data_IF_013048467296
#
_entry.id   IF_013048467296
#
_cell.length_a   1.000
_cell.length_b   1.000
_cell.length_c   1.000
_cell.angle_alpha   90.00
_cell.angle_beta   90.00
_cell.angle_gamma   90.00
#
_symmetry.space_group_name_H-M   'P 1'
#
loop_
_entity.id
_entity.type
_entity.pdbx_description
1 polymer ?
#
# COMPACT_ATOMS: atom_id res chain seq x y z
N UNK A 1 -27.11 -20.34 -7.82
CA UNK A 1 -25.24 -19.64 -7.56
C UNK A 1 -26.44 -18.81 -6.45
N UNK A 2 -25.24 -19.10 -5.19
CA UNK A 2 -25.70 -18.12 -4.32
C UNK A 2 -24.59 -18.46 -3.45
N UNK A 3 -23.17 -17.85 -3.61
CA UNK A 3 -22.00 -18.37 -2.80
C UNK A 3 -22.19 -17.64 -1.19
N UNK A 4 -21.93 -19.19 -0.53
CA UNK A 4 -21.16 -18.66 0.95
C UNK A 4 -21.20 -17.52 1.77
N UNK A 5 -22.27 -17.79 3.22
CA UNK A 5 -21.68 -16.92 4.04
C UNK A 5 -20.01 -16.59 4.09
N UNK A 6 -20.21 -15.01 3.73
CA UNK A 6 -18.37 -14.62 4.51
C UNK A 6 -18.57 -14.42 5.37
N UNK A 7 -17.63 -15.30 6.14
CA UNK A 7 -17.18 -15.15 7.65
C UNK A 7 -16.08 -13.97 7.21
N UNK A 8 -15.83 -13.59 6.68
CA UNK A 8 -14.74 -12.26 6.92
C UNK A 8 -15.11 -11.24 6.44
N UNK A 9 -15.76 -10.25 7.50
CA UNK A 9 -17.04 -9.45 7.04
C UNK A 9 -15.09 -7.95 6.67
N UNK A 10 -14.43 -7.99 6.91
CA UNK A 10 -13.01 -7.13 6.48
C UNK A 10 -11.77 -7.58 6.94
N UNK A 11 -10.89 -7.25 6.53
CA UNK A 11 -9.24 -7.53 6.40
C UNK A 11 -8.68 -6.51 6.43
N UNK A 12 -7.32 -6.04 7.32
CA UNK A 12 -6.91 -4.87 7.52
C UNK A 12 -5.28 -5.88 7.75
N UNK A 13 -4.43 -4.46 7.02
CA UNK A 13 -2.72 -4.46 7.52
C UNK A 13 -2.35 -3.57 7.48
N UNK A 14 -1.20 -3.48 8.24
CA UNK A 14 -0.69 -1.95 8.32
C UNK A 14 1.20 -2.60 8.46
N UNK A 15 1.95 -1.54 7.60
CA UNK A 15 2.83 -2.39 7.79
C UNK A 15 3.92 -0.45 7.14
N UNK A 16 4.67 -0.97 8.05
CA UNK A 16 6.06 0.52 7.69
C UNK A 16 7.36 -0.03 6.90
N UNK A 17 7.65 1.13 5.98
CA UNK A 17 8.42 1.14 5.64
C UNK A 17 9.60 2.20 5.80
N UNK A 18 10.87 1.70 6.10
CA UNK A 18 12.03 2.80 6.97
C UNK A 18 13.46 2.83 5.70
N UNK A 19 13.36 4.02 5.29
CA UNK A 19 14.29 4.35 4.23
C UNK A 19 15.43 5.33 5.07
N UNK A 20 16.57 5.47 4.50
CA UNK A 20 17.60 5.51 5.01
C UNK A 20 17.54 7.42 5.38
N UNK A 21 16.98 8.16 4.97
CA UNK A 21 16.93 9.61 5.14
C UNK A 21 15.55 10.06 4.96
N UNK A 22 14.87 11.25 5.67
CA UNK A 22 13.70 11.80 5.24
C UNK A 22 13.52 12.12 3.97
N UNK A 23 14.44 12.31 3.02
CA UNK A 23 14.54 12.55 1.73
C UNK A 23 13.84 11.88 0.59
N UNK A 24 14.33 10.68 0.62
CA UNK A 24 14.26 9.25 0.07
C UNK A 24 12.38 8.98 0.60
N UNK A 25 12.35 9.37 1.92
CA UNK A 25 11.12 8.55 1.95
C UNK A 25 9.66 9.27 1.48
N UNK A 26 10.24 10.89 1.49
CA UNK A 26 9.36 12.01 0.70
C UNK A 26 9.41 12.21 -1.01
N UNK A 27 10.85 11.35 -1.51
CA UNK A 27 10.55 11.21 -3.17
C UNK A 27 9.58 9.73 -3.18
N UNK A 28 10.04 8.73 -2.81
CA UNK A 28 9.43 7.34 -2.96
C UNK A 28 7.49 7.62 -2.27
N UNK A 29 7.56 8.32 -1.02
CA UNK A 29 6.41 8.71 -1.25
C UNK A 29 5.38 9.83 -2.25
N UNK A 30 6.01 10.70 -2.91
CA UNK A 30 5.61 11.31 -3.73
C UNK A 30 5.09 10.56 -5.10
N UNK A 31 5.93 9.75 -5.20
CA UNK A 31 6.36 8.90 -6.51
C UNK A 31 4.98 8.25 -6.48
N UNK A 32 4.65 7.49 -5.45
CA UNK A 32 3.37 6.32 -5.21
C UNK A 32 2.08 6.97 -5.09
N UNK A 33 2.42 8.46 -4.28
CA UNK A 33 1.08 8.94 -3.67
C UNK A 33 -0.20 9.33 -5.37
N UNK A 34 -0.06 9.79 -6.61
CA UNK A 34 -0.65 9.26 -7.32
C UNK A 34 -1.12 8.14 -8.03
N UNK A 35 -0.89 7.05 -7.27
CA UNK A 35 -1.50 5.70 -7.70
C UNK A 35 -2.53 5.62 -6.64
N UNK A 36 -2.65 6.14 -5.51
CA UNK A 36 -3.46 6.20 -4.49
C UNK A 36 -5.11 6.79 -5.42
N UNK A 37 -4.71 8.15 -5.64
CA UNK A 37 -6.17 8.72 -6.01
C UNK A 37 -6.35 7.97 -7.00
N UNK A 38 -5.73 6.69 -7.89
CA UNK A 38 -6.36 5.98 -9.14
C UNK A 38 -7.35 4.85 -8.63
N UNK A 39 -7.29 4.45 -6.75
CA UNK A 39 -7.75 3.67 -6.50
C UNK A 39 -9.14 3.31 -6.53
N UNK A 40 -10.47 3.29 -7.88
CA UNK A 40 -11.34 3.22 -7.89
C UNK A 40 -12.37 1.85 -7.33
N UNK A 41 -11.63 1.10 -6.91
CA UNK A 41 -12.12 -0.22 -6.78
C UNK A 41 -12.82 -0.76 -5.38
N UNK A 42 -13.90 -0.49 -4.97
CA UNK A 42 -14.78 -0.30 -3.82
C UNK A 42 -14.45 -1.98 -2.76
N UNK A 43 -13.37 -2.28 -3.21
CA UNK A 43 -12.76 -3.83 -2.53
C UNK A 43 -11.92 -3.72 -2.04
N UNK A 44 -11.25 -2.64 -1.80
CA UNK A 44 -9.71 -2.48 -1.38
C UNK A 44 -9.44 -0.60 -0.86
N UNK A 45 -9.05 -0.40 -0.08
CA UNK A 45 -8.69 1.00 0.71
C UNK A 45 -7.38 1.37 1.04
N UNK A 46 -6.32 1.87 0.22
CA UNK A 46 -4.92 2.48 0.79
C UNK A 46 -5.24 3.59 1.10
N UNK A 47 -4.27 3.66 2.11
CA UNK A 47 -4.06 5.04 2.78
C UNK A 47 -2.13 4.89 3.58
N UNK A 48 -1.60 6.33 2.84
CA UNK A 48 -0.09 5.67 3.15
C UNK A 48 -0.28 7.35 3.74
N UNK A 49 1.12 7.43 4.40
CA UNK A 49 1.12 8.70 5.65
C UNK A 49 3.10 8.62 5.75
N UNK A 50 3.34 9.72 5.07
CA UNK A 50 4.98 10.10 5.59
C UNK A 50 5.20 10.63 7.12
N UNK A 51 6.03 9.60 7.32
CA UNK A 51 6.47 9.97 9.31
C UNK A 51 7.50 10.14 9.16
N UNK A 52 8.60 11.28 9.29
CA UNK A 52 10.23 11.23 8.94
C UNK A 52 10.79 10.43 7.85
N UNK A 53 11.38 9.45 8.55
CA UNK A 53 12.33 8.49 7.18
C UNK A 53 11.94 7.40 7.36
N UNK A 54 9.79 7.18 7.22
CA UNK A 54 9.43 6.15 7.20
C UNK A 54 7.78 6.33 6.16
N UNK A 55 7.59 5.50 5.94
CA UNK A 55 6.46 5.82 4.80
C UNK A 55 5.06 4.60 5.70
N UNK A 56 4.04 4.47 6.68
CA UNK A 56 3.09 3.52 6.60
C UNK A 56 2.22 3.50 5.65
N UNK A 57 1.69 1.96 5.61
CA UNK A 57 0.54 1.79 4.34
C UNK A 57 -0.03 1.39 5.24
N UNK A 58 -1.43 1.54 5.22
CA UNK A 58 -2.74 1.23 5.55
C UNK A 58 -3.59 0.46 4.84
N UNK A 59 -3.67 -0.66 4.27
CA UNK A 59 -5.06 -1.58 3.66
C UNK A 59 -6.14 -2.10 4.32
N UNK A 60 -7.31 -1.92 4.04
CA UNK A 60 -8.62 -2.04 4.73
C UNK A 60 -9.09 -2.81 3.19
N UNK A 61 -9.63 -4.25 3.24
CA UNK A 61 -10.13 -4.84 2.46
C UNK A 61 -11.25 -5.83 2.16
N UNK A 62 -12.08 -6.10 1.74
CA UNK A 62 -13.06 -6.63 1.76
C UNK A 62 -12.88 -8.41 1.98
N UNK A 63 -11.57 -9.04 1.23
CA UNK A 63 -11.20 -10.33 0.91
C UNK A 63 -9.63 -10.28 0.63
N UNK A 64 -9.21 -11.44 1.29
CA UNK A 64 -8.05 -11.68 1.11
C UNK A 64 -7.40 -12.01 -0.19
N UNK A 65 -7.74 -11.75 -1.26
CA UNK A 65 -7.42 -11.71 -2.54
C UNK A 65 -6.71 -10.59 -2.86
N UNK A 66 -7.93 -9.42 -2.68
CA UNK A 66 -7.76 -8.11 -3.13
C UNK A 66 -6.60 -7.36 -1.85
N UNK A 67 -6.49 -8.01 -0.93
CA UNK A 67 -5.30 -7.51 0.63
C UNK A 67 -4.15 -7.54 -0.10
N UNK A 68 -3.92 -8.92 -0.48
CA UNK A 68 -3.00 -9.38 -1.13
C UNK A 68 -2.22 -9.20 -2.50
N UNK A 69 -3.00 -8.73 -3.31
CA UNK A 69 -3.44 -8.40 -4.48
C UNK A 69 -2.62 -6.37 -4.13
N UNK A 70 -2.75 -5.37 -3.44
CA UNK A 70 -2.44 -4.27 -2.94
C UNK A 70 -1.90 -4.28 -2.18
N UNK A 71 -0.88 -5.44 -1.25
CA UNK A 71 0.56 -5.50 -0.39
C UNK A 71 1.69 -5.68 -1.95
N UNK A 72 1.09 -6.67 -2.66
CA UNK A 72 1.85 -7.32 -3.76
C UNK A 72 2.34 -5.90 -4.57
N UNK A 73 1.30 -4.83 -4.51
CA UNK A 73 1.35 -3.32 -5.71
C UNK A 73 2.17 -2.42 -4.99
N UNK A 74 1.89 -2.28 -3.49
CA UNK A 74 2.93 -1.03 -3.19
C UNK A 74 4.52 -1.43 -3.09
N UNK A 75 4.29 -2.69 -1.87
CA UNK A 75 5.53 -3.24 -2.01
C UNK A 75 7.00 -3.59 -3.06
N UNK A 76 6.02 -3.72 -4.48
CA UNK A 76 6.65 -3.61 -5.81
C UNK A 76 6.84 -2.47 -6.00
N UNK A 77 6.28 -1.47 -6.02
CA UNK A 77 5.88 0.09 -6.17
C UNK A 77 7.13 0.83 -5.17
N UNK A 78 7.13 0.70 -4.50
CA UNK A 78 8.35 1.11 -3.06
C UNK A 78 9.80 0.47 -3.50
N UNK A 79 9.90 -0.72 -3.84
CA UNK A 79 11.51 -1.61 -3.74
C UNK A 79 11.94 -1.10 -5.93
N UNK A 80 10.58 -0.57 -6.56
CA UNK A 80 11.09 0.10 -7.45
C UNK A 80 11.92 1.32 -7.45
N UNK A 81 10.82 2.30 -6.88
CA UNK A 81 11.32 3.49 -6.51
C UNK A 81 12.65 3.61 -5.73
N UNK A 82 13.24 2.37 -4.60
CA UNK A 82 14.33 2.54 -4.23
C UNK A 82 15.42 2.21 -5.32
N UNK A 83 15.10 1.48 -6.39
CA UNK A 83 16.41 0.71 -6.96
C UNK A 83 16.38 1.84 -8.08
N UNK A 84 15.47 2.86 -8.71
CA UNK A 84 15.58 3.61 -9.75
C UNK A 84 16.16 4.67 -8.87
N UNK A 85 16.28 5.34 -7.67
CA UNK A 85 16.73 6.02 -6.82
C UNK A 85 18.28 5.77 -6.53
N UNK A 86 18.95 4.31 -7.02
CA UNK A 86 20.55 3.92 -6.97
C UNK A 86 20.81 4.50 -5.05
N UNK A 87 19.94 3.77 -4.64
CA UNK A 87 20.32 3.52 -3.06
C UNK A 87 20.33 2.06 -3.67
#
# INVERSE_FOLDING_TARGET
>A
MKNKNNILKNIETIFEVELDNTNEAEIIYNSISPELSFENNDRSKTIMTLKGKSIIIKINSKDVVSLRASINSYIRWINLSTEILKI
#
